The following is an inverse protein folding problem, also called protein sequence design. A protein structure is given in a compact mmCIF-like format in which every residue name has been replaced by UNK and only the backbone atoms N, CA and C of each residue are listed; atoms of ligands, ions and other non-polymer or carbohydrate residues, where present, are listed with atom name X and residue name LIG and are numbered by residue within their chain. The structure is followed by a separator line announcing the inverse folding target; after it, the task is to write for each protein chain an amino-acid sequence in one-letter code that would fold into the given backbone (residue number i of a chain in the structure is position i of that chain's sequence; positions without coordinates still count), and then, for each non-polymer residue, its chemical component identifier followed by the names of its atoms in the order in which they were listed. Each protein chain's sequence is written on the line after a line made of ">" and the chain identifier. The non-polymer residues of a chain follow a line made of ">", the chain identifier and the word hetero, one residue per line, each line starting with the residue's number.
data_IF_772639585293
#
_entry.id   IF_772639585293
#
_cell.length_a   1.000
_cell.length_b   1.000
_cell.length_c   1.000
_cell.angle_alpha   90.00
_cell.angle_beta   90.00
_cell.angle_gamma   90.00
#
_symmetry.space_group_name_H-M   'P 1'
#
loop_
_entity.id
_entity.type
_entity.pdbx_description
1 polymer ?
#
# COMPACT_ATOMS: atom_id res chain seq x y z
N UNK A 1 -5.74 -2.56 17.16
CA UNK A 1 -4.78 -1.49 16.31
C UNK A 1 -5.92 -1.52 15.69
N UNK A 2 -6.15 -0.15 15.19
CA UNK A 2 -6.97 0.32 13.54
C UNK A 2 -6.23 -0.03 12.63
N UNK A 3 -6.84 -0.94 11.56
CA UNK A 3 -6.40 -0.79 10.96
C UNK A 3 -6.80 -0.37 9.56
N UNK A 4 -5.66 -0.07 7.76
CA UNK A 4 -6.91 0.44 7.07
C UNK A 4 -7.33 -0.90 6.41
N UNK A 5 -6.51 -1.75 6.17
CA UNK A 5 -6.82 -2.95 5.38
C UNK A 5 -6.63 -4.32 6.92
N UNK A 6 -8.33 -4.74 6.88
CA UNK A 6 -8.19 -5.89 7.89
C UNK A 6 -8.11 -7.10 7.03
N UNK A 7 -7.61 -8.23 7.67
CA UNK A 7 -7.64 -9.48 7.37
C UNK A 7 -8.54 -10.08 6.54
N UNK A 8 -10.05 -9.63 6.76
CA UNK A 8 -11.55 -10.10 6.15
C UNK A 8 -11.03 -9.85 4.45
N UNK A 9 -10.56 -8.25 4.69
CA UNK A 9 -10.58 -7.62 3.43
C UNK A 9 -9.58 -8.43 2.65
N UNK A 10 -8.24 -8.68 3.60
CA UNK A 10 -6.72 -8.74 2.65
C UNK A 10 -7.11 -10.18 1.74
N UNK A 11 -8.03 -11.05 2.61
CA UNK A 11 -8.43 -12.44 1.98
C UNK A 11 -9.30 -12.47 0.72
N UNK A 12 -10.20 -11.12 0.72
CA UNK A 12 -11.08 -10.57 -0.85
C UNK A 12 -10.20 -9.86 -2.11
N UNK A 13 -8.87 -9.51 -1.73
CA UNK A 13 -8.49 -8.36 -2.32
C UNK A 13 -7.07 -9.44 -2.84
N UNK A 14 -7.05 -8.96 -3.99
CA UNK A 14 -5.53 -8.67 -4.65
C UNK A 14 -5.13 -10.16 -4.53
N UNK A 15 -4.06 -10.78 -4.49
CA UNK A 15 -3.86 -12.28 -4.53
C UNK A 15 -4.32 -13.08 -3.31
N UNK A 16 -4.30 -14.40 -3.79
CA UNK A 16 -5.35 -15.08 -3.20
C UNK A 16 -3.65 -15.69 -1.65
N UNK A 17 -4.62 -15.16 -0.31
CA UNK A 17 -3.59 -15.93 0.65
C UNK A 17 -4.26 -17.47 1.02
N UNK A 18 -3.13 -18.37 1.02
CA UNK A 18 -3.58 -19.56 1.61
C UNK A 18 -4.71 -19.32 3.06
N UNK A 19 -5.68 -20.02 3.46
CA UNK A 19 -6.75 -19.99 4.48
C UNK A 19 -5.97 -20.11 6.08
N UNK A 20 -4.77 -21.42 5.39
CA UNK A 20 -4.05 -21.70 6.73
C UNK A 20 -3.03 -20.68 7.15
N UNK A 21 -2.79 -19.88 6.59
CA UNK A 21 -1.67 -18.81 7.23
C UNK A 21 -2.67 -18.20 8.41
N UNK A 22 -1.55 -17.98 9.54
CA UNK A 22 -1.35 -17.44 10.70
C UNK A 22 -1.78 -16.10 11.00
N UNK A 23 -3.18 -15.61 11.31
CA UNK A 23 -3.58 -14.36 11.65
C UNK A 23 -2.93 -13.00 12.17
N UNK A 24 -1.97 -13.78 13.03
CA UNK A 24 -1.16 -12.90 13.95
C UNK A 24 0.38 -12.20 12.86
N UNK A 25 0.91 -13.68 11.74
CA UNK A 25 1.54 -13.19 10.91
C UNK A 25 0.85 -12.31 10.40
N UNK A 26 -0.22 -12.38 9.33
CA UNK A 26 -0.70 -11.41 8.36
C UNK A 26 -1.12 -9.94 9.00
N UNK A 27 -1.46 -9.84 10.40
CA UNK A 27 -1.31 -8.76 11.24
C UNK A 27 -0.27 -8.15 11.27
N UNK A 28 0.93 -8.46 11.55
CA UNK A 28 2.25 -7.78 11.32
C UNK A 28 2.66 -7.30 10.03
N UNK A 29 2.29 -7.94 8.92
CA UNK A 29 2.52 -7.44 7.60
C UNK A 29 1.70 -6.74 7.38
N UNK A 30 0.84 -6.52 7.70
CA UNK A 30 -0.64 -5.16 7.36
C UNK A 30 -0.02 -3.79 8.41
N UNK A 31 0.36 -3.90 9.32
CA UNK A 31 1.25 -3.04 10.05
C UNK A 31 2.48 -2.63 9.42
N UNK A 32 3.16 -3.65 8.87
CA UNK A 32 4.37 -3.34 8.31
C UNK A 32 3.94 -2.59 6.86
N UNK A 33 3.11 -2.83 6.19
CA UNK A 33 2.99 -2.63 4.68
C UNK A 33 1.96 -1.11 4.96
N UNK A 34 1.43 -0.77 5.86
CA UNK A 34 1.06 0.42 6.26
C UNK A 34 1.81 1.51 6.88
N UNK A 35 2.66 1.07 7.64
CA UNK A 35 3.93 2.01 7.75
C UNK A 35 5.21 2.02 7.33
N UNK A 36 5.83 1.26 6.82
CA UNK A 36 6.85 1.49 6.01
C UNK A 36 6.52 1.97 4.43
N UNK A 37 5.01 1.39 4.08
CA UNK A 37 5.39 1.90 2.67
C UNK A 37 3.97 2.61 2.16
N UNK A 38 2.86 3.03 3.02
CA UNK A 38 1.47 3.92 2.61
C UNK A 38 1.63 5.44 3.48
N UNK A 39 2.35 5.27 4.86
CA UNK A 39 2.24 6.47 5.67
C UNK A 39 3.39 7.14 5.14
N UNK A 40 4.40 6.59 4.63
CA UNK A 40 5.85 8.07 4.59
C UNK A 40 5.03 8.49 2.45
N UNK A 41 4.71 7.85 2.15
CA UNK A 41 4.48 8.71 0.99
C UNK A 41 2.75 9.18 1.30
N UNK A 42 2.07 8.93 1.54
CA UNK A 42 0.69 9.73 1.90
C UNK A 42 0.54 11.15 2.95
N UNK A 43 1.83 10.65 3.94
CA UNK A 43 2.08 11.82 4.88
C UNK A 43 1.37 11.19 5.95
N UNK A 44 1.93 11.68 7.47
CA UNK A 44 1.34 11.63 8.72
C UNK A 44 -0.02 12.35 9.05
N UNK A 45 -0.44 13.24 8.42
CA UNK A 45 -1.46 13.82 8.95
C UNK A 45 -2.50 13.45 7.60
N UNK A 46 -2.36 12.86 6.34
CA UNK A 46 -3.29 12.19 5.91
C UNK A 46 -3.87 10.33 6.54
N UNK A 47 -2.81 10.13 6.88
CA UNK A 47 -2.73 8.21 7.46
C UNK A 47 -3.65 8.42 9.24
N UNK A 48 -3.36 9.72 9.66
CA UNK A 48 -3.60 9.54 11.12
C UNK A 48 -5.43 10.19 10.59
N UNK A 49 -5.84 10.48 9.98
CA UNK A 49 -7.37 11.43 9.18
C UNK A 49 -7.75 10.04 8.48
N UNK A 50 -7.10 9.28 8.10
CA UNK A 50 -8.09 7.75 7.76
C UNK A 50 -7.99 7.05 8.80
N UNK A 51 -7.42 6.75 9.76
CA UNK A 51 -6.97 5.69 10.39
C UNK A 51 -8.38 6.40 11.92
N UNK A 52 -8.83 7.54 11.82
CA UNK A 52 -9.76 8.58 12.90
C UNK A 52 -11.27 8.32 12.36
N UNK A 53 -11.31 8.22 10.55
CA UNK A 53 -12.25 8.25 9.85
C UNK A 53 -12.94 6.28 10.19
N UNK A 54 -12.19 5.72 9.94
CA UNK A 54 -12.14 4.27 10.28
C UNK A 54 -12.28 3.99 11.85
N UNK A 55 -12.36 4.52 12.51
CA UNK A 55 -12.74 4.33 14.29
C UNK A 55 -14.11 4.62 14.62
N UNK A 56 -14.88 5.38 13.44
CA UNK A 56 -16.49 5.72 13.51
C UNK A 56 -16.76 4.15 13.51
N UNK A 57 -18.17 4.28 13.80
CA UNK A 57 -19.49 3.18 12.87
C UNK A 57 -19.56 3.57 11.54
N UNK A 58 -19.35 4.43 11.00
CA UNK A 58 -18.91 4.51 9.38
C UNK A 58 -18.37 5.53 8.88
N UNK A 59 -17.21 5.33 7.46
CA UNK A 59 -16.85 6.37 7.04
C UNK A 59 -17.41 7.34 6.65
N UNK A 60 -17.41 8.54 7.00
CA UNK A 60 -18.36 10.04 7.03
C UNK A 60 -17.84 10.73 5.35
N UNK A 61 -16.75 10.65 5.79
CA UNK A 61 -15.50 11.24 4.52
C UNK A 61 -16.05 10.81 3.26
N UNK A 62 -16.75 11.18 2.01
CA UNK A 62 -16.81 10.56 1.10
C UNK A 62 -15.31 10.25 0.29
N UNK A 63 -14.45 11.45 0.49
CA UNK A 63 -13.42 11.36 -0.16
C UNK A 63 -12.17 10.43 0.20
N UNK A 64 -12.19 9.91 1.52
CA UNK A 64 -11.61 8.94 2.37
C UNK A 64 -12.10 7.71 2.02
N UNK A 65 -13.93 7.79 2.06
CA UNK A 65 -14.08 6.53 1.10
C UNK A 65 -13.44 5.86 -0.19
N UNK A 66 -13.94 6.85 -1.02
CA UNK A 66 -13.53 6.37 -2.14
C UNK A 66 -11.64 5.78 -2.34
N UNK A 67 -10.95 6.92 -1.56
CA UNK A 67 -9.34 6.85 -1.70
C UNK A 67 -9.38 5.43 -0.84
N UNK A 68 -10.15 5.06 0.16
CA UNK A 68 -10.10 3.13 0.42
C UNK A 68 -10.35 2.43 -0.27
N UNK A 69 -11.10 2.34 -0.95
CA UNK A 69 -12.61 1.32 -1.81
C UNK A 69 -11.96 1.51 -3.19
N UNK A 70 -11.34 2.56 -3.53
CA UNK A 70 -11.30 2.92 -5.05
C UNK A 70 -12.95 3.05 -5.97
N UNK A 71 -12.66 3.10 -7.17
CA UNK A 71 -13.92 3.41 -7.91
C UNK A 71 -13.64 4.57 -8.69
N UNK A 72 -14.80 5.44 -9.27
CA UNK A 72 -14.25 6.28 -10.53
C UNK A 72 -14.72 7.97 -9.88
N UNK A 73 -13.96 8.28 -10.22
CA UNK A 73 -14.05 10.30 -10.03
C UNK A 73 -14.36 10.83 -11.40
N UNK A 74 -14.81 12.46 -11.09
CA UNK A 74 -14.12 13.16 -12.39
C UNK A 74 -13.85 14.91 -11.68
N UNK A 75 -12.50 14.83 -12.38
CA UNK A 75 -11.63 15.99 -12.06
C UNK A 75 -12.58 17.15 -12.08
N UNK A 76 -13.48 17.70 -12.56
CA UNK A 76 -14.61 18.15 -12.88
C UNK A 76 -14.95 19.12 -11.88
N UNK A 77 -15.46 17.66 -10.58
CA UNK A 77 -16.24 18.04 -9.48
C UNK A 77 -14.82 18.26 -8.56
N UNK A 78 -14.23 18.37 -8.80
CA UNK A 78 -12.84 18.80 -7.41
C UNK A 78 -12.31 20.29 -8.22
N UNK A 79 -12.90 20.66 -9.55
CA UNK A 79 -12.30 21.88 -9.99
C UNK A 79 -10.97 21.71 -10.39
N UNK A 80 -10.93 21.09 -11.30
CA UNK A 80 -9.21 20.80 -11.40
C UNK A 80 -8.90 20.37 -13.00
N UNK A 81 -10.27 20.10 -13.97
CA UNK A 81 -10.80 20.59 -15.05
C UNK A 81 -11.80 21.41 -15.40
N UNK A 82 -11.52 21.62 -16.89
CA UNK A 82 -13.12 21.96 -17.58
C UNK A 82 -13.62 21.28 -17.63
N UNK A 83 -13.16 19.75 -18.52
CA UNK A 83 -13.51 18.94 -19.38
C UNK A 83 -14.22 17.93 -18.01
N UNK A 84 -15.06 16.90 -18.93
CA UNK A 84 -15.26 15.40 -18.20
C UNK A 84 -14.34 14.87 -18.15
N UNK A 85 -13.07 14.17 -17.37
CA UNK A 85 -11.95 13.47 -17.19
C UNK A 85 -12.41 12.73 -16.40
N UNK A 86 -13.14 11.73 -16.89
CA UNK A 86 -13.26 10.62 -15.71
C UNK A 86 -11.82 9.78 -15.35
N UNK A 87 -11.50 9.78 -14.32
CA UNK A 87 -10.71 8.67 -13.88
C UNK A 87 -11.18 7.51 -13.33
N UNK A 88 -10.73 6.20 -13.17
CA UNK A 88 -10.76 5.19 -12.45
C UNK A 88 -9.61 4.53 -11.72
N UNK A 89 -9.60 4.42 -10.38
CA UNK A 89 -8.60 3.87 -9.53
C UNK A 89 -9.01 2.80 -8.99
N UNK A 90 -8.31 1.60 -8.22
CA UNK A 90 -8.53 0.15 -7.60
C UNK A 90 -8.31 0.40 -5.45
N UNK A 91 -8.18 2.14 -5.60
CA UNK A 91 -8.13 1.90 -3.85
C UNK A 91 -7.16 1.67 -3.39
N UNK A 92 -6.52 2.11 -1.99
CA UNK A 92 -5.64 2.07 -0.90
C UNK A 92 -5.45 0.97 -0.27
N UNK A 93 -6.64 -0.03 -0.36
CA UNK A 93 -6.82 -0.99 0.19
C UNK A 93 -6.34 -1.93 -0.62
N UNK A 94 -6.57 -2.28 -2.09
CA UNK A 94 -5.92 -2.81 -3.00
C UNK A 94 -4.55 -2.80 -3.42
N UNK A 95 -3.62 -1.48 -3.18
CA UNK A 95 -2.13 -1.10 -3.35
C UNK A 95 -1.48 -1.96 -1.88
N UNK A 96 -2.50 -2.08 -0.80
CA UNK A 96 -1.92 -2.44 0.86
C UNK A 96 -2.04 -3.97 0.55
N UNK A 97 -2.99 -4.56 -0.38
CA UNK A 97 -2.97 -6.21 -0.33
C UNK A 97 -1.82 -6.43 -0.78
N UNK A 98 -1.45 -5.90 -1.91
CA UNK A 98 -0.03 -6.33 -2.96
C UNK A 98 0.96 -6.30 -2.19
N UNK A 99 0.93 -5.07 -1.14
CA UNK A 99 2.44 -4.78 0.10
C UNK A 99 2.43 -6.24 0.77
N UNK A 100 1.22 -6.26 1.39
CA UNK A 100 1.14 -7.34 2.27
C UNK A 100 1.34 -8.93 1.38
N UNK A 101 0.98 -9.20 0.64
CA UNK A 101 1.73 -10.35 -0.37
C UNK A 101 2.52 -10.78 -0.85
N UNK A 102 3.49 -9.30 -1.03
CA UNK A 102 5.25 -9.22 -0.88
C UNK A 102 5.46 -9.75 0.05
N UNK A 103 5.87 -9.26 1.16
CA UNK A 103 5.86 -9.62 2.38
C UNK A 103 5.40 -11.30 3.07
N UNK A 104 4.54 -11.63 2.35
CA UNK A 104 4.11 -13.10 2.36
C UNK A 104 4.93 -14.05 1.60
N UNK A 105 5.26 -13.70 0.28
CA UNK A 105 6.51 -14.24 -0.61
C UNK A 105 7.19 -14.12 0.18
N UNK A 106 8.42 -13.18 0.59
CA UNK A 106 9.43 -13.42 1.40
C UNK A 106 9.62 -13.96 2.61
N UNK A 107 8.48 -14.43 2.95
CA UNK A 107 8.71 -15.14 4.07
C UNK A 107 7.55 -16.22 4.46
N UNK A 108 7.22 -16.48 3.28
CA UNK A 108 6.52 -18.20 2.98
C UNK A 108 6.84 -18.94 3.78
N UNK A 109 8.56 -19.46 3.67
CA UNK A 109 8.86 -20.30 4.01
C UNK A 109 9.98 -20.80 5.51
N UNK A 110 9.71 -19.67 6.02
CA UNK A 110 10.66 -18.84 7.43
C UNK A 110 9.55 -19.52 8.44
N UNK A 111 9.80 -20.00 9.56
CA UNK A 111 9.26 -20.44 10.83
C UNK A 111 10.42 -20.06 11.80
N UNK A 112 9.93 -19.71 12.81
CA UNK A 112 11.09 -18.91 14.05
C UNK A 112 10.47 -20.34 15.14
N UNK A 113 11.61 -20.94 15.38
CA UNK A 113 11.53 -21.91 16.35
C UNK A 113 12.33 -21.61 17.61
N UNK A 114 12.04 -22.79 18.53
CA UNK A 114 12.95 -22.22 20.07
C UNK A 114 14.39 -22.80 19.71
N UNK A 115 14.95 -23.06 18.69
CA UNK A 115 16.47 -23.28 18.05
C UNK A 115 16.77 -22.08 17.30
N UNK A 116 16.25 -21.14 17.24
CA UNK A 116 16.23 -20.32 15.76
C UNK A 116 15.35 -20.13 14.54
N UNK A 117 15.90 -19.61 13.66
CA UNK A 117 14.99 -19.54 12.03
C UNK A 117 15.23 -20.70 11.51
N UNK A 118 13.98 -21.59 11.03
CA UNK A 118 14.29 -22.56 9.83
C UNK A 118 13.32 -22.29 9.25
N UNK A 119 13.86 -22.99 8.09
CA UNK A 119 12.92 -23.20 6.34
C UNK A 119 12.19 -24.50 6.81
N UNK A 120 10.47 -24.29 6.57
CA UNK A 120 9.71 -25.51 6.16
C UNK A 120 10.27 -26.44 5.05
N UNK A 121 11.02 -27.40 5.40
CA UNK A 121 10.66 -28.58 4.25
C UNK A 121 9.19 -28.89 4.41
N UNK A 122 8.62 -29.73 2.99
CA UNK A 122 7.72 -30.26 2.81
C UNK A 122 8.19 -31.53 1.73
N UNK A 123 7.91 -32.80 2.30
CA UNK A 123 8.32 -33.79 1.57
C UNK A 123 7.39 -33.82 -0.33
N UNK A 124 6.72 -32.71 -0.74
CA UNK A 124 5.83 -32.72 -2.00
C UNK A 124 6.15 -31.68 -2.25
N UNK A 125 6.89 -30.57 -2.04
CA UNK A 125 7.01 -29.31 -2.57
C UNK A 125 8.28 -28.97 -2.69
N UNK A 126 9.11 -28.57 -3.79
CA UNK A 126 10.14 -28.04 -4.21
C UNK A 126 10.32 -26.66 -3.95
N UNK A 127 11.00 -26.02 -3.01
CA UNK A 127 11.09 -24.39 -2.52
C UNK A 127 11.45 -23.47 -3.68
N UNK A 128 11.35 -22.27 -3.90
CA UNK A 128 11.43 -21.55 -5.00
C UNK A 128 12.51 -21.03 -4.46
N UNK A 129 13.51 -21.11 -5.57
CA UNK A 129 14.90 -20.54 -5.36
C UNK A 129 14.71 -18.96 -5.00
N UNK A 130 15.82 -18.61 -4.13
CA UNK A 130 15.96 -16.81 -3.85
C UNK A 130 15.39 -16.23 -4.84
N UNK A 131 16.10 -16.32 -6.14
CA UNK A 131 16.48 -15.47 -7.14
C UNK A 131 15.14 -15.26 -8.01
N UNK A 132 14.22 -16.57 -7.93
CA UNK A 132 12.81 -16.38 -8.18
C UNK A 132 12.17 -15.32 -7.09
N UNK A 133 12.32 -16.33 -5.78
CA UNK A 133 11.09 -15.26 -4.82
C UNK A 133 11.45 -13.83 -4.81
N UNK A 134 12.74 -13.57 -5.04
CA UNK A 134 13.16 -12.09 -5.18
C UNK A 134 12.77 -11.60 -6.52
N UNK A 135 12.30 -12.20 -7.58
CA UNK A 135 11.98 -11.29 -8.86
C UNK A 135 10.22 -11.08 -8.56
N UNK A 136 9.94 -12.20 -8.27
CA UNK A 136 8.06 -12.16 -7.63
C UNK A 136 7.84 -11.02 -6.60
N UNK A 137 8.97 -11.14 -5.73
CA UNK A 137 8.61 -9.98 -4.89
C UNK A 137 8.23 -8.60 -5.48
N UNK A 138 9.80 -8.18 -6.14
CA UNK A 138 9.70 -7.12 -7.17
C UNK A 138 9.01 -6.72 -7.78
N UNK A 139 8.13 -7.40 -8.60
CA UNK A 139 7.10 -7.91 -9.37
C UNK A 139 5.79 -7.40 -8.71
N UNK A 140 5.63 -7.65 -7.92
CA UNK A 140 4.39 -7.55 -6.93
C UNK A 140 4.35 -6.06 -6.02
N UNK A 141 6.16 -5.83 -5.91
CA UNK A 141 6.21 -4.35 -5.31
C UNK A 141 5.75 -3.15 -6.21
N UNK A 142 5.80 -3.40 -7.64
CA UNK A 142 6.21 -2.75 -8.32
C UNK A 142 4.30 -2.56 -9.05
N UNK A 143 3.44 -3.36 -8.47
CA UNK A 143 2.33 -2.90 -9.30
C UNK A 143 1.46 -2.61 -7.40
N UNK A 144 1.70 -2.95 -6.96
CA UNK A 144 0.95 -2.00 -5.42
C UNK A 144 1.60 -0.50 -5.60
N UNK A 145 2.88 0.01 -6.09
CA UNK A 145 3.51 1.11 -6.25
C UNK A 145 2.37 1.47 -7.36
N UNK A 146 2.30 1.24 -8.70
CA UNK A 146 1.62 1.30 -9.79
C UNK A 146 -0.16 1.87 -8.76
N UNK A 147 -0.56 1.41 -8.23
CA UNK A 147 -1.69 1.16 -7.35
C UNK A 147 -1.96 2.72 -6.57
N UNK A 148 -1.18 2.68 -5.60
CA UNK A 148 -0.68 3.69 -4.56
C UNK A 148 -0.42 5.18 -5.61
N UNK A 149 0.20 5.01 -6.64
CA UNK A 149 0.55 6.27 -7.31
C UNK A 149 -0.88 6.80 -7.64
N UNK A 150 -1.80 5.97 -8.29
CA UNK A 150 -2.95 6.11 -8.69
C UNK A 150 -3.85 7.17 -7.93
N UNK A 151 -3.79 6.32 -6.40
CA UNK A 151 -4.11 6.69 -5.05
C UNK A 151 -3.39 8.46 -4.59
N UNK A 152 -2.43 8.57 -5.01
CA UNK A 152 -1.84 10.05 -4.91
C UNK A 152 -2.29 10.65 -5.82
N UNK A 153 -2.64 10.58 -6.86
CA UNK A 153 -2.92 11.25 -7.94
C UNK A 153 -4.35 11.54 -7.96
N UNK A 154 -5.63 10.57 -7.07
CA UNK A 154 -6.82 11.08 -6.46
C UNK A 154 -6.71 12.27 -5.39
N UNK A 155 -5.30 11.71 -4.50
CA UNK A 155 -5.42 12.83 -3.09
C UNK A 155 -5.26 14.14 -3.82
N UNK A 156 -4.44 14.19 -4.58
CA UNK A 156 -3.71 15.50 -5.02
C UNK A 156 -4.85 16.14 -5.62
N UNK A 157 -5.95 15.32 -6.38
CA UNK A 157 -7.19 16.30 -7.16
C UNK A 157 -8.49 16.56 -6.20
N UNK A 158 -8.20 15.60 -5.30
CA UNK A 158 -9.66 15.73 -4.27
C UNK A 158 -9.20 17.02 -3.04
N UNK A 159 -8.07 17.15 -3.18
CA UNK A 159 -7.68 17.92 -2.09
C UNK A 159 -7.06 17.29 -0.72
N UNK A 160 -6.86 16.29 -0.50
CA UNK A 160 -6.90 15.49 0.60
C UNK A 160 -5.32 15.32 0.74
N UNK A 161 -4.47 15.76 -0.11
CA UNK A 161 -2.92 16.12 0.73
C UNK A 161 -2.84 17.36 -0.25
N UNK A 162 -2.19 18.78 0.24
CA UNK A 162 -1.84 19.71 -0.25
C UNK A 162 -0.77 19.51 -1.42
N UNK A 163 -1.17 20.01 -2.60
CA UNK A 163 -0.03 20.30 -3.42
C UNK A 163 0.88 21.37 -3.08
N UNK A 164 1.80 20.54 -2.42
CA UNK A 164 2.88 21.47 -1.97
C UNK A 164 3.22 21.86 -3.47
N UNK A 165 3.69 23.43 -3.90
CA UNK A 165 4.56 23.08 -4.97
C UNK A 165 5.81 22.57 -4.46
N UNK A 166 6.98 21.68 -5.69
CA UNK A 166 7.52 20.99 -5.69
C UNK A 166 8.45 21.80 -4.31
N UNK A 167 8.38 20.68 -3.20
CA UNK A 167 9.48 20.59 -2.73
C UNK A 167 11.01 19.73 -3.10
N UNK A 168 11.86 20.69 -3.45
CA UNK A 168 12.91 20.39 -3.89
C UNK A 168 13.25 19.24 -2.80
N UNK A 169 13.09 17.76 -2.74
CA UNK A 169 14.05 16.85 -1.97
C UNK A 169 15.35 17.28 -1.56
N UNK A 170 15.85 18.30 -0.87
CA UNK A 170 17.24 18.47 -1.04
C UNK A 170 18.03 17.35 -0.25
N UNK A 171 18.54 15.86 -1.43
CA UNK A 171 19.04 15.00 -1.03
C UNK A 171 20.66 15.31 -1.00
N UNK A 172 21.17 15.59 0.20
CA UNK A 172 22.46 16.31 0.50
C UNK A 172 23.14 16.86 -0.68
N UNK A 173 23.24 18.67 -0.52
CA UNK A 173 24.29 19.41 -0.83
C UNK A 173 25.33 18.93 -1.83
N UNK A 174 24.53 19.23 -2.54
CA UNK A 174 25.69 19.53 -4.03
C UNK A 174 24.56 20.44 -5.04
N UNK A 175 24.78 21.43 -4.73
CA UNK A 175 24.49 22.67 -5.57
C UNK A 175 25.70 22.61 -7.11
N UNK A 176 25.45 22.35 -8.10
CA UNK A 176 26.02 22.74 -9.02
C UNK A 176 25.94 23.76 -9.78
N UNK A 177 26.13 25.05 -9.48
CA UNK A 177 26.43 26.59 -10.08
C UNK A 177 27.09 26.02 -11.38
N UNK A 178 25.95 26.52 -12.44
CA UNK A 178 26.84 26.68 -13.62
C UNK A 178 27.15 27.62 -13.60
N UNK A 179 28.67 27.28 -14.26
CA UNK A 179 29.28 28.77 -14.20
C UNK A 179 29.13 29.42 -16.11
N UNK A 180 29.12 30.28 -16.02
CA UNK A 180 28.61 30.64 -17.76
C UNK A 180 30.31 30.84 -18.42
#
# INVERSE_FOLDING_TARGET
>A
MTHILTEEQLRKLGRPIGKKVDSTKLEAFITEAEQLHVKPIIGDALFLRILAELEKESVEDKNILLLLDGGNYNSKDYGKSDNDDIHCFMGLRESLSYYVYAKYVMSGDIESTRFGIGVKENEYSSHISDKSRSTLYNGIIEIAKGYLDECLIFCKISGLIKSEGRSRINIGGCTIKKIG
#
